data_IF_562806686670
#
_entry.id   IF_562806686670
#
_cell.length_a   1.000
_cell.length_b   1.000
_cell.length_c   1.000
_cell.angle_alpha   90.00
_cell.angle_beta   90.00
_cell.angle_gamma   90.00
#
_symmetry.space_group_name_H-M   'P 1'
#
loop_
_entity.id
_entity.type
_entity.pdbx_description
1 polymer ?
#
# COMPACT_ATOMS: atom_id res chain seq x y z
N UNK A 1 17.61 -16.48 -13.11
CA UNK A 1 18.53 -16.05 -12.17
C UNK A 1 17.48 -15.55 -11.68
N UNK A 2 17.32 -15.66 -10.20
CA UNK A 2 16.59 -15.45 -9.22
C UNK A 2 16.71 -14.29 -8.23
N UNK A 3 16.05 -13.25 -8.09
CA UNK A 3 16.35 -12.23 -7.61
C UNK A 3 15.35 -11.76 -6.49
N UNK A 4 15.94 -11.64 -5.11
CA UNK A 4 14.64 -11.22 -4.38
C UNK A 4 15.36 -9.65 -3.53
N UNK A 5 14.15 -9.51 -2.86
CA UNK A 5 14.03 -7.84 -2.21
C UNK A 5 13.42 -8.21 -0.80
N UNK A 6 13.86 -6.90 -0.18
CA UNK A 6 13.63 -7.06 1.26
C UNK A 6 12.70 -5.13 1.43
N UNK A 7 11.63 -5.42 2.02
CA UNK A 7 10.79 -4.00 2.45
C UNK A 7 11.12 -3.96 4.29
N UNK A 8 11.67 -3.05 4.70
CA UNK A 8 11.27 -2.90 5.78
C UNK A 8 10.12 -1.81 6.75
N UNK A 9 9.33 -2.17 7.54
CA UNK A 9 8.66 -1.76 8.38
C UNK A 9 9.16 -1.23 9.94
N UNK A 10 9.07 0.50 9.71
CA UNK A 10 9.22 0.61 11.09
C UNK A 10 8.55 0.93 11.76
N UNK A 11 8.13 0.47 12.93
CA UNK A 11 7.10 0.55 14.12
C UNK A 11 7.80 1.72 15.13
N UNK A 12 7.03 2.70 15.40
CA UNK A 12 7.40 3.03 17.03
C UNK A 12 7.28 2.21 17.87
N UNK A 13 8.38 2.38 19.23
CA UNK A 13 8.39 1.38 20.07
C UNK A 13 7.16 1.06 20.86
N UNK A 14 6.10 1.29 20.56
CA UNK A 14 5.03 1.78 21.89
C UNK A 14 3.33 1.25 21.00
N UNK A 15 3.15 0.68 19.76
CA UNK A 15 1.98 0.21 19.36
C UNK A 15 2.00 -1.44 19.95
N UNK A 16 1.34 -1.89 20.71
CA UNK A 16 0.26 -3.40 20.98
C UNK A 16 0.03 -3.73 19.18
N UNK A 17 0.69 -4.73 18.94
CA UNK A 17 -0.08 -4.93 17.56
C UNK A 17 -1.45 -5.50 17.48
N UNK A 18 -2.46 -4.72 17.28
CA UNK A 18 -3.96 -5.06 17.19
C UNK A 18 -4.33 -4.01 16.02
N UNK A 19 -3.71 -3.87 14.93
CA UNK A 19 -4.32 -3.11 13.65
C UNK A 19 -3.23 -2.60 13.00
N UNK A 20 -2.60 -3.26 12.35
CA UNK A 20 -1.96 -2.55 11.02
C UNK A 20 -3.14 -3.08 9.55
N UNK A 21 -4.30 -2.61 9.79
CA UNK A 21 -4.76 -1.97 8.91
C UNK A 21 -3.89 -1.18 7.74
N UNK A 22 -3.46 -1.78 6.71
CA UNK A 22 -2.50 -1.15 5.31
C UNK A 22 -4.08 -0.53 4.64
N UNK A 23 -5.32 -0.40 4.87
CA UNK A 23 -6.34 -0.45 3.54
C UNK A 23 -7.04 1.03 3.90
N UNK A 24 -6.96 2.00 3.28
CA UNK A 24 -8.32 3.07 3.02
C UNK A 24 -7.43 4.11 3.97
N UNK A 25 -7.10 4.97 3.59
CA UNK A 25 -7.35 6.65 4.00
C UNK A 25 -9.06 6.65 3.90
N UNK A 26 -9.90 6.01 4.81
CA UNK A 26 -11.07 6.80 4.78
C UNK A 26 -11.12 7.00 6.21
N UNK A 27 -11.17 8.45 6.47
CA UNK A 27 -11.77 9.08 7.85
C UNK A 27 -12.94 9.50 7.34
N UNK A 28 -14.02 8.89 8.11
CA UNK A 28 -15.10 9.46 8.24
C UNK A 28 -15.46 11.02 8.60
N UNK A 29 -15.89 12.74 8.17
CA UNK A 29 -16.14 13.21 9.02
C UNK A 29 -16.92 13.15 10.11
N UNK A 30 -16.30 13.55 11.35
CA UNK A 30 -17.44 13.94 12.08
C UNK A 30 -17.26 15.99 12.11
N UNK A 31 -18.22 16.48 11.92
CA UNK A 31 -18.28 18.13 12.18
C UNK A 31 -18.55 17.95 13.44
N UNK A 32 -17.60 19.46 13.86
CA UNK A 32 -17.65 19.62 15.37
C UNK A 32 -16.62 20.86 14.83
N UNK A 33 -17.79 21.98 14.16
CA UNK A 33 -17.37 23.52 14.57
C UNK A 33 -17.18 23.97 15.99
N UNK A 34 -15.70 24.79 15.79
CA UNK A 34 -15.27 26.14 16.66
C UNK A 34 -14.02 26.91 15.95
N UNK A 35 -14.00 27.81 15.55
CA UNK A 35 -12.79 28.32 15.73
C UNK A 35 -11.91 28.66 16.41
N UNK A 36 -10.62 28.90 16.38
CA UNK A 36 -9.59 29.85 17.27
C UNK A 36 -8.61 29.58 16.36
N UNK A 37 -8.57 31.14 15.91
CA UNK A 37 -7.02 31.95 15.23
C UNK A 37 -6.09 31.88 16.52
N UNK A 38 -5.44 31.98 16.09
CA UNK A 38 -3.86 31.95 16.37
C UNK A 38 -2.87 32.07 15.77
N UNK A 39 -2.20 33.02 14.96
CA UNK A 39 -0.89 33.69 15.75
C UNK A 39 0.45 33.56 14.59
N UNK A 40 0.53 34.72 13.93
CA UNK A 40 2.00 34.57 13.15
C UNK A 40 3.23 34.54 13.83
N UNK A 41 3.97 33.38 13.34
CA UNK A 41 4.94 33.34 14.30
C UNK A 41 6.43 34.22 13.52
N UNK A 42 6.64 35.42 14.23
CA UNK A 42 7.75 36.27 13.43
C UNK A 42 9.04 35.30 13.08
N UNK A 43 9.58 36.04 12.36
CA UNK A 43 10.98 35.42 11.72
C UNK A 43 11.95 35.23 12.22
N UNK A 44 13.14 34.63 12.64
CA UNK A 44 14.07 34.56 12.93
C UNK A 44 15.37 35.49 12.19
N UNK A 45 16.06 35.99 13.54
CA UNK A 45 16.40 37.16 13.49
C UNK A 45 17.67 36.67 12.46
N UNK A 46 18.40 37.60 11.74
CA UNK A 46 20.02 36.90 11.07
C UNK A 46 20.84 36.66 11.81
N UNK A 47 21.55 35.44 11.93
CA UNK A 47 22.55 34.67 12.47
C UNK A 47 23.76 36.04 12.82
N UNK A 48 24.56 35.75 13.39
CA UNK A 48 26.13 36.84 14.25
C UNK A 48 26.50 36.53 13.08
N UNK A 49 27.67 37.55 12.95
CA UNK A 49 28.64 37.21 11.93
C UNK A 49 29.64 36.17 13.09
N UNK A 50 30.37 35.63 11.94
CA UNK A 50 31.56 34.88 12.23
C UNK A 50 32.92 35.77 12.37
N UNK A 51 33.77 35.75 13.88
CA UNK A 51 34.86 36.41 14.34
C UNK A 51 36.16 35.77 12.94
N UNK A 52 36.67 36.98 13.06
CA UNK A 52 38.29 36.66 12.17
C UNK A 52 39.05 35.42 11.79
N UNK A 53 39.12 34.50 10.88
CA UNK A 53 39.86 33.39 11.27
C UNK A 53 41.60 33.30 11.43
N UNK A 54 42.15 32.63 12.15
CA UNK A 54 43.42 32.52 12.81
C UNK A 54 44.46 32.54 11.68
N UNK A 55 45.70 32.89 11.63
CA UNK A 55 46.36 32.91 10.33
C UNK A 55 46.83 31.60 10.69
N UNK A 56 47.00 30.69 9.20
CA UNK A 56 46.91 29.43 9.20
C UNK A 56 48.43 28.56 8.97
N UNK A 57 49.25 28.44 9.94
CA UNK A 57 50.60 28.00 9.79
C UNK A 57 51.11 27.37 8.57
N UNK A 58 52.26 27.48 8.29
CA UNK A 58 53.03 26.98 6.91
C UNK A 58 52.76 25.19 7.00
N UNK A 59 52.65 25.08 5.69
CA UNK A 59 52.61 23.40 5.74
C UNK A 59 53.63 22.89 5.32
N UNK A 60 53.73 21.77 6.21
CA UNK A 60 55.39 21.01 5.96
C UNK A 60 55.29 20.33 4.72
N UNK A 61 56.12 20.07 4.55
CA UNK A 61 56.41 18.97 2.86
C UNK A 61 56.17 17.99 2.68
N UNK A 62 55.52 17.41 1.41
CA UNK A 62 54.99 16.10 1.39
C UNK A 62 55.96 15.22 1.74
N UNK A 63 55.48 14.30 2.45
CA UNK A 63 56.26 13.19 2.80
C UNK A 63 56.59 12.21 1.13
N UNK A 64 57.60 11.47 1.05
CA UNK A 64 57.89 11.06 0.08
C UNK A 64 56.70 9.79 -0.26
N UNK A 65 56.50 9.28 -1.59
CA UNK A 65 55.26 8.69 -2.11
C UNK A 65 55.93 7.18 -1.73
N UNK A 66 55.23 6.18 -1.22
CA UNK A 66 55.42 5.14 -0.74
C UNK A 66 55.55 4.42 -2.12
N UNK A 67 56.33 3.17 -1.77
CA UNK A 67 56.20 2.29 -2.84
C UNK A 67 54.57 1.79 -3.50
N UNK A 68 54.41 1.36 -4.61
CA UNK A 68 53.21 1.22 -5.03
C UNK A 68 52.84 -0.64 -4.92
N UNK A 69 51.98 -1.00 -4.05
CA UNK A 69 51.69 -1.98 -3.72
C UNK A 69 50.84 -3.12 -4.70
N UNK A 70 51.07 -4.17 -4.27
CA UNK A 70 50.41 -5.23 -5.76
C UNK A 70 49.16 -4.55 -5.40
N UNK A 71 48.54 -4.81 -6.81
CA UNK A 71 47.15 -3.58 -7.86
C UNK A 71 46.24 -4.50 -6.89
N UNK A 72 45.31 -3.38 -6.38
CA UNK A 72 44.06 -3.84 -5.61
C UNK A 72 43.33 -3.88 -6.14
N UNK A 73 42.79 -4.99 -6.66
CA UNK A 73 41.25 -5.24 -7.48
C UNK A 73 40.35 -5.24 -6.57
N UNK A 74 39.45 -3.96 -6.55
CA UNK A 74 38.77 -3.89 -5.37
C UNK A 74 37.39 -4.60 -5.63
N UNK A 75 36.90 -5.07 -4.27
CA UNK A 75 36.01 -6.15 -4.48
C UNK A 75 34.47 -5.69 -4.90
N UNK A 76 34.16 -7.31 -5.53
CA UNK A 76 32.88 -6.74 -6.01
C UNK A 76 31.48 -5.88 -5.01
N UNK A 77 30.96 -5.62 -5.38
CA UNK A 77 30.18 -4.66 -4.02
C UNK A 77 30.43 -3.49 -3.47
N UNK A 78 31.63 -3.09 -3.95
CA UNK A 78 31.95 -1.91 -3.32
C UNK A 78 32.02 -0.49 -4.44
N UNK A 79 32.25 0.58 -3.94
CA UNK A 79 31.94 1.95 -4.38
C UNK A 79 32.62 1.97 -5.91
N UNK A 80 34.03 1.24 -6.16
CA UNK A 80 34.90 1.26 -7.22
C UNK A 80 34.45 0.22 -7.94
N UNK A 81 34.18 -0.90 -7.69
CA UNK A 81 33.04 -2.12 -8.51
C UNK A 81 32.18 -2.49 -7.72
N UNK A 82 31.07 -1.88 -8.12
CA UNK A 82 29.83 -2.09 -7.98
C UNK A 82 28.91 -3.29 -8.77
N UNK A 83 28.19 -4.08 -7.77
CA UNK A 83 27.81 -5.57 -8.36
C UNK A 83 26.20 -5.18 -8.81
N UNK A 84 25.42 -6.41 -9.63
CA UNK A 84 24.21 -5.66 -10.12
C UNK A 84 23.24 -5.82 -9.31
N UNK A 85 23.06 -6.69 -8.10
CA UNK A 85 22.66 -7.48 -6.92
C UNK A 85 22.84 -7.83 -6.28
N UNK A 86 22.96 -7.90 -4.87
CA UNK A 86 23.09 -8.38 -3.73
C UNK A 86 23.72 -9.98 -3.83
N UNK A 87 22.74 -10.81 -4.57
CA UNK A 87 22.86 -12.45 -4.98
C UNK A 87 24.45 -12.29 -5.93
N UNK A 88 24.93 -11.11 -6.19
CA UNK A 88 25.98 -11.32 -7.24
C UNK A 88 27.07 -11.13 -6.41
N UNK A 89 27.24 -10.18 -6.02
CA UNK A 89 28.37 -9.70 -4.26
C UNK A 89 28.36 -11.21 -3.81
N UNK A 90 27.01 -11.81 -3.07
CA UNK A 90 26.90 -13.68 -2.95
C UNK A 90 28.25 -14.49 -3.44
N UNK A 91 27.84 -14.70 -4.75
CA UNK A 91 27.93 -15.09 -5.05
C UNK A 91 29.45 -15.36 -5.77
N UNK A 92 30.41 -14.30 -5.53
CA UNK A 92 31.83 -13.74 -5.23
C UNK A 92 31.95 -14.24 -3.95
N UNK A 93 31.51 -15.43 -3.36
CA UNK A 93 32.60 -15.71 -2.22
C UNK A 93 32.00 -15.11 -0.83
N UNK A 94 31.29 -13.58 -1.06
CA UNK A 94 31.41 -13.07 0.20
C UNK A 94 30.05 -13.40 0.72
N UNK A 95 29.99 -13.45 1.95
CA UNK A 95 29.01 -13.84 2.82
C UNK A 95 28.50 -13.33 4.09
N UNK A 96 28.98 -12.09 4.66
CA UNK A 96 28.83 -11.31 5.81
C UNK A 96 27.47 -10.37 4.91
N UNK A 97 26.60 -10.38 5.82
CA UNK A 97 25.51 -9.24 6.09
C UNK A 97 26.13 -7.97 5.98
N UNK A 98 25.64 -6.83 5.18
CA UNK A 98 25.92 -5.01 5.08
C UNK A 98 25.38 -4.80 4.04
N UNK A 99 26.55 -3.36 4.39
CA UNK A 99 26.32 -2.38 3.22
C UNK A 99 27.13 -2.72 1.72
N UNK A 100 26.30 -2.76 0.72
CA UNK A 100 27.02 -3.07 -0.71
C UNK A 100 26.74 -1.80 -1.41
N UNK A 101 27.28 -1.68 -2.96
CA UNK A 101 27.37 -0.59 -3.73
C UNK A 101 26.92 -1.42 -4.83
N UNK A 102 26.05 -1.19 -5.53
CA UNK A 102 25.00 -1.67 -6.40
C UNK A 102 25.07 -0.76 -8.13
N UNK A 103 24.85 -1.40 -9.07
CA UNK A 103 24.89 -0.55 -10.20
C UNK A 103 23.75 -0.81 -10.93
N UNK A 104 22.22 -0.12 -10.88
CA UNK A 104 21.38 -0.23 -12.05
C UNK A 104 21.75 -0.46 -13.49
N UNK A 105 20.65 -1.21 -14.13
CA UNK A 105 21.21 -1.24 -15.72
C UNK A 105 21.29 0.07 -16.07
N UNK A 106 20.82 1.55 -16.19
CA UNK A 106 21.13 2.85 -16.12
C UNK A 106 21.70 3.25 -15.50
N UNK A 107 23.17 2.43 -15.10
CA UNK A 107 24.55 3.02 -14.68
C UNK A 107 24.52 3.86 -13.45
N UNK A 108 23.36 3.86 -12.48
CA UNK A 108 23.03 4.95 -11.39
C UNK A 108 24.07 3.70 -10.37
N UNK A 109 24.86 4.07 -9.90
CA UNK A 109 25.59 3.39 -8.14
C UNK A 109 24.38 3.99 -7.53
N UNK A 110 24.37 2.62 -6.08
CA UNK A 110 23.46 3.06 -5.26
C UNK A 110 23.60 2.24 -4.34
N UNK A 111 24.15 2.48 -2.98
CA UNK A 111 24.51 1.56 -1.56
C UNK A 111 23.31 1.34 -0.84
N UNK A 112 23.20 -0.19 -0.81
CA UNK A 112 21.95 -0.66 -0.05
C UNK A 112 22.16 -2.06 0.77
N UNK A 113 21.66 -2.01 2.30
CA UNK A 113 21.70 -3.22 2.62
C UNK A 113 21.38 -4.65 1.60
N UNK A 114 22.05 -5.68 1.91
CA UNK A 114 22.21 -6.97 1.24
C UNK A 114 21.93 -8.09 2.90
N UNK A 115 21.15 -8.61 2.70
CA UNK A 115 20.91 -9.99 3.40
C UNK A 115 21.29 -11.59 2.75
N UNK A 116 22.57 -11.45 3.35
CA UNK A 116 23.76 -12.88 2.45
C UNK A 116 23.20 -14.20 3.47
N UNK A 117 22.78 -13.70 4.63
CA UNK A 117 22.43 -15.06 5.51
C UNK A 117 21.46 -15.60 5.31
N UNK A 118 19.92 -15.08 5.18
CA UNK A 118 18.95 -15.81 5.34
C UNK A 118 18.63 -16.82 4.25
N UNK A 119 19.20 -16.66 2.84
CA UNK A 119 19.24 -18.04 2.04
C UNK A 119 20.88 -18.41 1.82
N UNK A 120 20.41 -19.87 1.57
CA UNK A 120 22.60 -20.65 1.44
C UNK A 120 22.72 -19.89 0.38
N UNK A 121 22.48 -20.11 -1.17
CA UNK A 121 22.75 -19.68 -2.30
C UNK A 121 22.68 -18.31 -2.93
N UNK A 122 21.97 -17.55 -2.40
CA UNK A 122 21.00 -16.10 -2.86
C UNK A 122 21.12 -15.11 -1.42
N UNK A 123 20.96 -14.14 -2.12
CA UNK A 123 20.97 -13.11 -0.59
C UNK A 123 19.82 -12.14 -1.08
N UNK A 124 19.22 -11.30 -0.29
CA UNK A 124 17.95 -10.32 -0.44
C UNK A 124 18.49 -9.02 -0.38
N UNK A 125 18.17 -8.57 -1.03
CA UNK A 125 18.49 -7.09 -1.33
C UNK A 125 17.26 -6.01 -0.84
N UNK A 126 17.83 -4.96 0.32
CA UNK A 126 16.64 -3.85 0.49
C UNK A 126 16.84 -2.76 -0.64
N UNK A 127 15.20 -2.84 -0.77
CA UNK A 127 14.85 -1.51 -1.81
C UNK A 127 13.66 -0.96 -1.18
N UNK A 128 13.26 -0.82 0.01
CA UNK A 128 12.52 0.08 0.25
C UNK A 128 12.43 0.17 1.99
N UNK A 129 11.95 1.47 2.87
CA UNK A 129 11.61 1.12 3.99
C UNK A 129 10.69 2.25 4.43
N UNK A 130 9.28 1.55 4.50
CA UNK A 130 7.88 2.49 5.36
C UNK A 130 8.42 2.95 6.95
N UNK A 131 8.28 4.12 6.90
CA UNK A 131 8.72 4.91 8.39
C UNK A 131 8.05 5.66 8.66
N UNK A 132 7.24 5.65 10.10
CA UNK A 132 6.30 6.24 10.64
C UNK A 132 7.39 7.39 11.45
N UNK A 133 6.90 8.91 10.62
CA UNK A 133 7.52 9.81 11.60
C UNK A 133 6.94 10.65 12.62
N UNK A 134 5.47 10.58 12.44
CA UNK A 134 4.33 11.25 13.09
C UNK A 134 2.94 10.64 13.22
N UNK A 135 2.75 9.69 13.60
CA UNK A 135 1.08 9.01 13.48
C UNK A 135 0.63 10.11 13.92
N UNK A 136 0.50 10.96 14.46
CA UNK A 136 -0.13 12.37 14.63
C UNK A 136 -0.78 13.18 13.09
N UNK A 137 0.45 13.02 12.99
CA UNK A 137 0.55 14.10 11.18
C UNK A 137 -0.33 13.70 10.13
N UNK A 138 -1.31 14.17 10.02
CA UNK A 138 -2.32 13.67 8.75
C UNK A 138 -1.80 13.66 7.66
N UNK A 139 -1.00 13.20 6.62
CA UNK A 139 -0.11 13.24 5.06
C UNK A 139 0.55 14.40 5.20
N UNK A 140 1.64 14.72 6.10
CA UNK A 140 2.18 15.43 6.67
C UNK A 140 3.74 15.31 5.89
N UNK A 141 4.57 16.43 6.36
CA UNK A 141 6.16 16.13 5.61
C UNK A 141 6.45 15.09 6.50
N UNK A 142 7.25 13.67 5.49
CA UNK A 142 7.84 12.52 6.29
C UNK A 142 6.79 11.45 5.68
N UNK A 143 5.33 12.24 5.06
CA UNK A 143 4.60 10.72 4.70
C UNK A 143 4.77 10.10 3.53
N UNK A 144 5.98 9.94 2.87
CA UNK A 144 6.38 9.67 1.88
C UNK A 144 5.65 8.10 0.45
N UNK A 145 5.36 7.49 1.25
CA UNK A 145 4.56 6.22 1.26
C UNK A 145 3.44 6.57 1.08
N UNK A 146 2.23 7.62 1.41
CA UNK A 146 0.97 7.89 1.05
C UNK A 146 1.03 9.20 0.68
N UNK A 147 1.67 10.65 1.42
CA UNK A 147 1.01 12.20 1.04
C UNK A 147 1.91 12.99 1.70
N UNK A 148 2.68 13.72 0.96
CA UNK A 148 3.01 14.75 1.80
C UNK A 148 2.37 16.33 2.01
N UNK A 149 1.40 16.19 1.01
CA UNK A 149 0.25 17.47 0.69
C UNK A 149 -0.75 17.80 1.52
N UNK A 150 -1.07 16.49 2.34
CA UNK A 150 -2.47 16.55 2.98
C UNK A 150 -3.37 15.78 1.99
N UNK A 151 -4.75 15.28 2.79
CA UNK A 151 -5.04 14.44 2.51
C UNK A 151 -5.94 15.19 0.90
N UNK A 152 -5.25 15.57 0.02
CA UNK A 152 -5.58 16.21 -0.86
C UNK A 152 -6.29 15.13 -1.96
N UNK A 153 -6.95 15.32 -3.02
CA UNK A 153 -7.16 14.69 -4.22
C UNK A 153 -6.15 14.86 -5.50
N UNK A 154 -5.40 14.37 -5.20
CA UNK A 154 -4.08 13.80 -5.82
C UNK A 154 -3.81 12.77 -6.80
N UNK A 155 -4.15 13.22 -8.04
CA UNK A 155 -4.05 11.73 -9.20
C UNK A 155 -2.82 11.24 -9.60
N UNK A 156 -1.63 11.71 -9.06
CA UNK A 156 -0.58 11.68 -10.05
C UNK A 156 0.10 10.35 -9.28
N UNK A 157 1.33 10.23 -9.83
CA UNK A 157 1.60 8.77 -9.46
C UNK A 157 2.34 8.67 -7.60
N UNK A 158 2.00 7.99 -7.33
CA UNK A 158 2.63 7.65 -5.52
C UNK A 158 3.84 7.46 -5.70
N UNK A 159 4.58 7.40 -4.49
CA UNK A 159 5.85 6.77 -4.17
C UNK A 159 6.01 5.43 -4.97
N UNK A 160 4.95 4.59 -4.82
CA UNK A 160 4.90 3.50 -4.85
C UNK A 160 4.81 2.92 -6.61
N UNK A 161 4.53 3.57 -7.38
CA UNK A 161 4.16 3.28 -8.86
C UNK A 161 5.16 4.75 -9.96
N UNK A 162 6.12 5.27 -8.71
CA UNK A 162 7.06 6.05 -9.57
C UNK A 162 8.52 5.63 -9.19
N UNK A 163 9.56 5.71 -10.11
CA UNK A 163 10.58 5.52 -10.34
C UNK A 163 11.73 6.61 -9.42
N UNK A 164 10.78 7.10 -8.50
CA UNK A 164 12.04 8.23 -7.55
C UNK A 164 12.71 7.78 -6.37
N UNK A 165 13.84 7.98 -6.22
CA UNK A 165 14.49 7.18 -5.19
C UNK A 165 14.63 8.30 -4.15
N UNK A 166 14.64 7.78 -2.42
CA UNK A 166 14.73 9.03 -1.44
C UNK A 166 15.51 8.19 0.01
N UNK A 167 15.97 9.42 0.50
CA UNK A 167 16.73 8.70 1.79
C UNK A 167 18.18 7.79 1.32
N UNK A 168 18.54 7.05 2.83
CA UNK A 168 19.88 6.30 3.06
C UNK A 168 19.75 5.38 3.63
N UNK A 169 20.81 4.62 2.62
CA UNK A 169 21.34 3.19 3.61
C UNK A 169 20.81 3.03 5.50
N UNK A 170 21.60 4.19 5.72
CA UNK A 170 21.85 4.60 6.92
C UNK A 170 20.66 4.66 7.52
N UNK A 171 20.11 5.29 7.49
CA UNK A 171 18.22 6.05 8.12
C UNK A 171 17.25 5.17 7.81
N UNK A 172 17.23 4.16 6.95
CA UNK A 172 16.26 3.13 6.98
C UNK A 172 15.48 2.97 8.44
N UNK A 173 15.23 3.19 9.52
CA UNK A 173 14.90 3.05 10.60
C UNK A 173 14.40 4.06 11.06
N UNK A 174 14.90 5.42 10.89
CA UNK A 174 14.76 6.96 11.14
C UNK A 174 13.99 7.52 10.20
N UNK A 175 13.51 7.08 9.25
CA UNK A 175 12.87 8.07 8.11
C UNK A 175 12.67 7.06 6.99
N UNK A 176 11.99 7.46 5.56
CA UNK A 176 11.89 6.47 4.64
C UNK A 176 13.07 6.41 3.96
N UNK A 177 12.75 5.07 2.80
CA UNK A 177 14.17 4.92 2.02
C UNK A 177 13.55 4.30 1.22
N UNK A 178 13.96 4.62 -0.26
CA UNK A 178 13.45 3.87 -1.45
C UNK A 178 14.50 4.37 -2.26
N UNK A 179 15.24 2.62 -2.88
CA UNK A 179 16.54 2.99 -3.71
C UNK A 179 16.13 2.72 -5.18
N UNK A 180 17.11 2.12 -6.44
CA UNK A 180 16.98 1.98 -7.84
C UNK A 180 16.62 0.56 -7.26
N UNK A 181 16.67 0.01 -6.91
CA UNK A 181 16.91 -1.64 -6.59
C UNK A 181 15.10 -2.10 -6.52
N UNK A 182 14.18 -1.04 -6.39
CA UNK A 182 12.97 -1.34 -5.92
C UNK A 182 12.25 -1.03 -7.41
N UNK A 183 12.39 -0.56 -8.41
CA UNK A 183 12.41 -0.13 -9.77
C UNK A 183 12.96 -1.01 -10.86
N UNK A 184 14.34 -1.26 -10.33
CA UNK A 184 14.84 -2.23 -11.68
C UNK A 184 15.69 -3.94 -10.96
N UNK A 185 15.50 -3.99 -9.78
CA UNK A 185 15.90 -5.66 -9.35
C UNK A 185 14.28 -6.44 -9.96
N UNK A 186 14.52 -7.14 -10.65
CA UNK A 186 13.80 -8.29 -11.38
C UNK A 186 13.56 -9.52 -10.64
N UNK A 187 12.17 -9.44 -9.42
CA UNK A 187 12.75 -10.39 -8.19
C UNK A 187 11.53 -11.30 -7.92
N UNK A 188 11.18 -12.44 -7.67
CA UNK A 188 10.52 -13.59 -7.77
C UNK A 188 9.19 -13.45 -6.17
N UNK A 189 10.27 -12.96 -5.21
CA UNK A 189 10.03 -13.17 -3.71
C UNK A 189 9.97 -11.53 -3.37
N UNK A 190 9.37 -11.54 -1.87
CA UNK A 190 9.55 -10.14 -1.13
C UNK A 190 10.29 -11.09 0.83
N UNK A 191 10.43 -10.16 0.81
CA UNK A 191 10.94 -10.53 2.64
C UNK A 191 10.50 -9.00 3.23
N UNK A 192 10.07 -9.52 4.51
CA UNK A 192 9.48 -7.92 4.99
C UNK A 192 10.07 -8.40 6.64
N UNK A 193 10.72 -7.08 7.17
CA UNK A 193 11.43 -6.71 8.07
C UNK A 193 10.43 -6.01 8.84
N UNK A 194 9.93 -6.17 10.08
CA UNK A 194 9.43 -5.14 11.05
C UNK A 194 10.73 -5.01 12.08
N UNK A 195 11.22 -3.50 11.98
CA UNK A 195 12.03 -3.24 13.15
C UNK A 195 11.52 -1.98 13.53
N UNK A 196 12.11 -2.05 14.96
CA UNK A 196 11.76 -1.05 15.36
C UNK A 196 13.01 0.61 15.54
N UNK A 197 11.90 1.62 14.98
CA UNK A 197 12.29 2.65 14.85
C UNK A 197 13.53 3.10 15.73
N UNK A 198 14.70 3.75 15.25
CA UNK A 198 16.12 4.22 15.47
C UNK A 198 16.96 2.93 16.10
N UNK A 199 16.54 1.89 15.48
CA UNK A 199 17.77 0.52 15.62
C UNK A 199 18.87 0.39 14.27
N UNK A 200 20.32 0.73 14.75
CA UNK A 200 21.14 0.45 14.17
C UNK A 200 21.64 -0.16 13.01
N UNK A 201 21.65 0.30 11.74
CA UNK A 201 22.35 -0.22 10.44
C UNK A 201 22.85 -1.79 10.60
N UNK A 202 23.64 -1.95 11.73
CA UNK A 202 24.34 -2.96 11.79
C UNK A 202 23.54 -4.18 12.59
N UNK A 203 22.34 -3.94 13.27
CA UNK A 203 21.54 -4.20 14.41
C UNK A 203 20.12 -4.80 14.14
N UNK A 204 19.92 -3.90 12.44
CA UNK A 204 18.42 -4.22 11.89
C UNK A 204 17.81 -5.91 12.10
N UNK A 205 18.59 -6.79 11.35
CA UNK A 205 18.81 -8.04 11.65
C UNK A 205 18.14 -8.75 12.88
N UNK A 206 18.84 -8.48 13.81
CA UNK A 206 18.71 -8.81 15.19
C UNK A 206 17.94 -8.31 15.69
N UNK A 207 17.42 -6.91 15.89
CA UNK A 207 16.18 -6.39 16.65
C UNK A 207 14.93 -6.67 16.05
N UNK A 208 14.94 -6.73 14.53
CA UNK A 208 13.64 -7.47 14.11
C UNK A 208 12.58 -8.24 14.40
N UNK A 209 11.55 -7.26 15.24
CA UNK A 209 10.53 -8.22 15.95
C UNK A 209 9.61 -9.12 14.78
N UNK A 210 9.70 -9.10 13.69
CA UNK A 210 8.62 -10.20 12.79
C UNK A 210 9.69 -10.30 11.43
N UNK A 211 9.83 -11.14 11.07
CA UNK A 211 10.83 -11.63 9.85
C UNK A 211 9.79 -12.64 9.04
N UNK A 212 9.83 -12.45 7.94
CA UNK A 212 8.84 -13.38 6.92
C UNK A 212 9.10 -13.16 5.92
N UNK A 213 9.30 -14.12 4.74
CA UNK A 213 9.50 -13.94 3.26
C UNK A 213 7.94 -14.85 2.16
N UNK A 214 7.99 -14.62 1.21
CA UNK A 214 7.20 -15.50 0.32
C UNK A 214 7.69 -16.76 -0.23
N UNK A 215 7.39 -17.17 -0.81
CA UNK A 215 8.38 -18.51 -1.45
C UNK A 215 7.45 -19.08 -2.49
N UNK A 216 6.02 -18.82 -2.88
CA UNK A 216 5.64 -19.00 -3.79
C UNK A 216 5.60 -18.11 -5.20
N UNK A 217 6.86 -17.44 -5.60
CA UNK A 217 7.38 -16.39 -6.63
C UNK A 217 6.28 -15.35 -7.49
N UNK A 218 5.53 -15.19 -6.55
CA UNK A 218 4.25 -14.11 -6.89
C UNK A 218 4.70 -13.00 -7.58
N UNK A 219 6.15 -12.15 -7.54
CA UNK A 219 6.30 -10.96 -8.40
C UNK A 219 6.93 -12.01 -9.64
N UNK A 220 6.47 -12.84 -10.10
CA UNK A 220 7.23 -13.49 -11.78
C UNK A 220 6.33 -13.23 -12.91
N UNK A 221 5.06 -12.55 -12.30
CA UNK A 221 4.33 -11.77 -13.06
C UNK A 221 3.83 -10.32 -13.02
N UNK A 222 5.17 -9.97 -12.33
CA UNK A 222 4.69 -8.09 -11.97
C UNK A 222 6.20 -7.73 -12.21
N UNK A 223 7.46 -8.36 -12.72
CA UNK A 223 8.92 -8.83 -12.78
C UNK A 223 9.88 -7.90 -11.48
N UNK A 224 8.80 -6.92 -11.23
CA UNK A 224 9.77 -5.94 -9.98
C UNK A 224 8.39 -5.34 -8.61
N UNK A 225 9.02 -5.37 -8.03
CA UNK A 225 8.43 -4.36 -6.70
C UNK A 225 7.04 -3.56 -7.08
N UNK A 226 7.95 -2.42 -8.22
CA UNK A 226 7.05 -1.29 -8.96
C UNK A 226 6.27 -2.00 -9.73
N UNK A 227 6.77 -3.22 -10.56
CA UNK A 227 5.47 -3.08 -11.81
C UNK A 227 4.43 -3.92 -11.02
N UNK A 228 4.70 -4.08 -9.65
CA UNK A 228 3.32 -4.69 -9.14
C UNK A 228 2.08 -3.86 -8.81
N UNK A 229 3.14 -2.34 -8.40
CA UNK A 229 1.79 -1.32 -8.07
C UNK A 229 1.45 -0.46 -9.10
N UNK A 230 2.83 -0.71 -10.47
CA UNK A 230 2.55 -0.03 -11.48
C UNK A 230 1.33 -0.76 -12.60
N UNK A 231 1.18 -2.09 -12.50
CA UNK A 231 0.12 -2.40 -13.43
C UNK A 231 -0.39 -3.25 -12.59
N UNK A 232 -0.54 -4.07 -11.33
CA UNK A 232 -1.03 -4.69 -11.03
C UNK A 232 -2.16 -4.10 -10.15
N UNK A 233 -1.81 -3.02 -9.15
CA UNK A 233 -2.64 -2.91 -7.81
C UNK A 233 -1.98 -1.11 -7.34
N UNK A 234 -2.20 -0.44 -8.62
CA UNK A 234 -2.03 1.14 -8.33
C UNK A 234 -2.66 1.60 -6.87
N UNK A 235 -1.99 1.77 -6.34
CA UNK A 235 -2.13 2.77 -5.05
C UNK A 235 -2.02 4.37 -4.72
N UNK A 236 -2.36 4.95 -6.05
CA UNK A 236 -3.11 6.48 -6.79
C UNK A 236 -4.74 6.33 -5.87
N UNK A 237 -5.20 7.76 -5.54
CA UNK A 237 -6.33 7.64 -5.53
C UNK A 237 -6.86 7.17 -6.87
N UNK A 238 -8.22 6.46 -6.94
CA UNK A 238 -9.05 6.35 -7.71
C UNK A 238 -10.15 7.75 -8.03
N UNK A 239 -10.13 8.27 -9.21
CA UNK A 239 -11.24 9.30 -8.57
C UNK A 239 -12.18 8.72 -8.36
N UNK A 240 -13.35 9.12 -7.98
CA UNK A 240 -14.47 9.14 -7.43
C UNK A 240 -15.52 8.04 -8.59
N UNK A 241 -15.66 8.70 -9.75
CA UNK A 241 -15.91 8.24 -11.15
C UNK A 241 -15.91 6.99 -11.33
N UNK A 242 -14.18 6.32 -10.88
CA UNK A 242 -14.35 4.54 -10.81
C UNK A 242 -14.53 3.90 -9.87
N UNK A 243 -14.81 4.64 -8.60
CA UNK A 243 -15.67 3.86 -7.51
C UNK A 243 -16.94 3.60 -7.98
N UNK A 244 -17.26 4.10 -8.48
CA UNK A 244 -19.29 4.32 -8.88
C UNK A 244 -19.62 3.40 -10.22
N UNK A 245 -18.60 3.01 -11.04
CA UNK A 245 -18.88 2.40 -12.22
C UNK A 245 -20.32 1.32 -12.20
N UNK A 246 -20.30 0.57 -10.78
CA UNK A 246 -21.36 -0.55 -10.44
C UNK A 246 -22.64 0.68 -10.07
N UNK A 247 -22.45 1.92 -8.98
CA UNK A 247 -23.13 2.31 -8.55
C UNK A 247 -24.21 3.52 -9.83
N UNK A 248 -23.13 3.92 -11.17
CA UNK A 248 -23.80 4.42 -12.03
C UNK A 248 -24.19 3.89 -12.63
N UNK A 249 -24.17 2.18 -13.08
CA UNK A 249 -25.33 1.62 -13.70
C UNK A 249 -26.16 0.93 -12.96
N UNK A 250 -26.33 1.01 -11.85
CA UNK A 250 -27.55 0.90 -10.80
C UNK A 250 -28.34 2.06 -11.15
N UNK A 251 -27.56 3.36 -11.06
CA UNK A 251 -28.44 4.55 -10.91
C UNK A 251 -28.90 4.58 -12.33
N UNK A 252 -28.22 3.98 -13.22
CA UNK A 252 -28.97 4.08 -14.96
C UNK A 252 -30.10 3.23 -15.19
N UNK A 253 -29.50 1.57 -14.41
CA UNK A 253 -30.61 0.88 -14.26
C UNK A 253 -32.67 1.56 -13.63
N UNK A 254 -32.14 2.00 -12.33
CA UNK A 254 -33.38 2.78 -11.81
C UNK A 254 -33.83 3.70 -12.47
N UNK A 255 -33.16 4.39 -13.24
CA UNK A 255 -33.38 5.89 -13.89
C UNK A 255 -34.77 5.04 -16.02
N UNK A 256 -34.26 3.72 -15.86
CA UNK A 256 -34.81 3.13 -16.70
C UNK A 256 -36.30 2.49 -16.03
N UNK A 257 -36.28 2.32 -15.04
CA UNK A 257 -37.58 1.06 -14.29
C UNK A 257 -38.97 1.35 -14.47
N UNK A 258 -39.32 2.98 -15.01
CA UNK A 258 -40.45 3.24 -15.43
C UNK A 258 -40.97 2.76 -16.53
N UNK A 259 -39.69 3.29 -17.25
CA UNK A 259 -39.55 1.81 -18.96
C UNK A 259 -40.10 1.01 -18.89
N UNK A 260 -39.60 0.23 -18.17
CA UNK A 260 -39.06 -1.61 -17.64
C UNK A 260 -40.97 -1.58 -17.38
N UNK A 261 -41.33 -1.15 -16.43
CA UNK A 261 -42.55 -1.31 -15.85
C UNK A 261 -43.71 -0.98 -16.68
N UNK A 262 -43.77 0.21 -17.63
CA UNK A 262 -44.59 0.76 -19.06
C UNK A 262 -44.95 -0.65 -19.72
N UNK A 263 -43.97 -1.92 -19.90
CA UNK A 263 -43.83 -2.86 -21.03
C UNK A 263 -45.09 -3.96 -20.20
N UNK A 264 -44.97 -3.52 -19.02
CA UNK A 264 -45.81 -4.59 -18.46
C UNK A 264 -47.54 -4.48 -18.19
N UNK A 265 -48.19 -5.26 -18.92
CA UNK A 265 -49.66 -4.50 -18.82
C UNK A 265 -50.16 -5.21 -17.55
N UNK A 266 -51.25 -4.63 -16.65
CA UNK A 266 -51.30 -4.16 -15.56
C UNK A 266 -50.63 -4.27 -13.99
N UNK A 267 -49.44 -3.79 -14.61
CA UNK A 267 -48.16 -3.64 -13.61
C UNK A 267 -48.42 -3.30 -11.73
N UNK A 268 -48.93 -3.93 -11.06
CA UNK A 268 -49.20 -3.47 -9.58
C UNK A 268 -48.03 -2.74 -8.50
N UNK A 269 -47.96 -1.39 -9.08
CA UNK A 269 -47.18 -0.29 -7.88
C UNK A 269 -47.53 -0.21 -6.92
N UNK A 270 -47.20 -1.47 -5.98
CA UNK A 270 -47.07 -1.56 -4.60
C UNK A 270 -46.12 0.09 -3.64
N UNK A 271 -47.41 0.15 -2.55
CA UNK A 271 -46.99 1.16 -1.70
C UNK A 271 -46.12 0.66 -0.40
N UNK A 272 -45.05 1.00 -0.32
CA UNK A 272 -44.11 0.56 0.80
C UNK A 272 -45.04 1.28 2.31
N UNK A 273 -45.43 0.88 3.48
CA UNK A 273 -46.46 1.19 4.28
C UNK A 273 -46.00 1.30 5.40
N UNK A 274 -44.60 0.75 5.61
CA UNK A 274 -44.14 -0.18 7.28
C UNK A 274 -43.58 1.56 7.65
N UNK A 275 -43.66 1.56 9.09
CA UNK A 275 -42.66 2.64 9.60
C UNK A 275 -41.66 2.30 10.48
N UNK A 276 -40.09 2.80 10.64
CA UNK A 276 -38.66 2.84 10.69
C UNK A 276 -37.90 2.47 10.08
N UNK A 277 -37.11 1.87 10.08
CA UNK A 277 -35.75 1.22 9.70
C UNK A 277 -36.37 0.21 8.58
N UNK A 278 -37.70 -0.22 8.33
CA UNK A 278 -38.24 -1.30 7.81
C UNK A 278 -39.00 -0.73 6.35
N UNK A 279 -38.21 0.51 5.33
CA UNK A 279 -38.82 1.04 4.53
C UNK A 279 -39.30 0.25 3.42
N UNK A 280 -38.79 -1.40 3.29
CA UNK A 280 -39.21 -1.89 2.36
C UNK A 280 -40.25 -3.02 2.43
N UNK A 281 -41.16 -2.31 3.03
CA UNK A 281 -42.10 -3.87 3.51
C UNK A 281 -43.82 -3.46 3.33
N UNK A 282 -44.53 -3.93 3.34
CA UNK A 282 -45.92 -3.67 2.69
C UNK A 282 -47.01 -4.42 3.60
N UNK A 283 -47.66 -3.65 4.27
CA UNK A 283 -48.70 -4.39 5.12
C UNK A 283 -49.82 -5.40 4.29
N UNK A 284 -49.65 -6.15 3.62
CA UNK A 284 -50.74 -6.83 2.85
C UNK A 284 -52.29 -7.63 3.65
N UNK A 285 -51.49 -7.93 5.01
CA UNK A 285 -52.25 -9.09 5.52
C UNK A 285 -51.50 -10.39 5.25
N UNK A 286 -51.08 -10.97 6.45
CA UNK A 286 -50.60 -12.45 5.91
C UNK A 286 -49.24 -12.38 7.11
N UNK A 287 -48.42 -13.68 6.58
CA UNK A 287 -47.11 -13.53 7.26
C UNK A 287 -46.23 -13.98 6.41
N UNK A 288 -45.85 -13.21 5.17
CA UNK A 288 -45.06 -13.78 4.16
C UNK A 288 -43.84 -12.80 3.73
N UNK A 289 -43.24 -12.41 2.65
CA UNK A 289 -42.12 -11.72 2.75
C UNK A 289 -41.72 -10.24 2.97
N UNK A 290 -42.65 -9.69 2.07
CA UNK A 290 -43.34 -8.76 2.16
C UNK A 290 -43.54 -8.17 3.93
N UNK A 291 -44.14 -8.51 4.98
CA UNK A 291 -44.29 -7.80 6.40
C UNK A 291 -42.91 -7.66 7.17
N UNK A 292 -42.01 -7.97 6.79
CA UNK A 292 -40.47 -8.19 7.44
C UNK A 292 -39.59 -7.36 6.64
N UNK A 293 -39.92 -7.05 5.69
CA UNK A 293 -39.12 -6.16 4.48
C UNK A 293 -38.44 -6.86 3.54
N UNK A 294 -38.44 -6.55 2.28
CA UNK A 294 -37.91 -7.21 1.35
C UNK A 294 -35.83 -7.89 1.33
N UNK A 295 -36.15 -9.04 1.54
CA UNK A 295 -34.80 -9.65 2.03
C UNK A 295 -34.15 -11.01 0.76
N UNK A 296 -32.79 -10.68 0.96
CA UNK A 296 -32.35 -11.94 -0.03
C UNK A 296 -31.38 -12.76 1.25
N UNK A 297 -31.44 -13.77 0.71
CA UNK A 297 -30.42 -15.03 1.04
C UNK A 297 -29.35 -15.26 -0.24
N UNK A 298 -28.52 -15.74 0.04
CA UNK A 298 -27.94 -16.54 -0.78
C UNK A 298 -26.81 -17.91 -0.77
N UNK A 299 -26.55 -18.71 -1.29
CA UNK A 299 -25.82 -19.87 -1.41
C UNK A 299 -24.48 -19.72 -2.79
N UNK A 300 -23.55 -20.09 -1.90
CA UNK A 300 -22.67 -20.33 -3.02
C UNK A 300 -22.13 -21.77 -3.05
N UNK A 301 -22.06 -22.63 -3.93
CA UNK A 301 -21.14 -24.03 -4.41
C UNK A 301 -22.18 -24.64 -3.20
N UNK A 302 -23.54 -24.35 -3.05
CA UNK A 302 -24.28 -25.38 -2.82
C UNK A 302 -24.79 -25.52 -1.45
N UNK A 303 -23.50 -24.84 -0.66
CA UNK A 303 -23.90 -24.48 0.70
C UNK A 303 -24.85 -23.89 1.38
N UNK A 304 -24.87 -23.55 2.91
CA UNK A 304 -26.15 -23.32 3.30
C UNK A 304 -26.35 -21.79 3.30
N UNK A 305 -27.55 -21.38 3.39
CA UNK A 305 -28.05 -20.06 2.59
C UNK A 305 -27.55 -19.16 3.82
N UNK A 306 -27.38 -17.73 3.48
CA UNK A 306 -26.50 -16.97 4.17
C UNK A 306 -27.68 -16.27 4.99
N UNK A 307 -27.50 -15.90 6.62
CA UNK A 307 -28.12 -14.96 7.11
C UNK A 307 -29.05 -13.95 6.07
N UNK A 308 -30.54 -13.25 6.50
CA UNK A 308 -31.15 -12.50 5.61
C UNK A 308 -30.47 -10.99 5.51
N UNK A 309 -30.06 -10.93 4.87
CA UNK A 309 -29.65 -9.82 3.96
C UNK A 309 -30.84 -8.80 3.70
N UNK A 310 -30.66 -7.28 4.24
CA UNK A 310 -31.79 -6.52 4.36
C UNK A 310 -31.53 -5.83 2.74
N UNK A 311 -32.37 -5.65 2.29
CA UNK A 311 -32.87 -5.05 0.59
C UNK A 311 -32.30 -3.32 0.85
N UNK A 312 -31.78 -2.49 0.25
CA UNK A 312 -31.33 -1.19 0.57
C UNK A 312 -29.49 -1.10 0.64
N UNK A 313 -29.29 -1.93 1.42
CA UNK A 313 -27.64 -2.41 1.88
C UNK A 313 -26.99 -3.27 0.35
N UNK A 314 -25.56 -3.01 0.85
CA UNK A 314 -24.21 -3.38 0.47
C UNK A 314 -23.85 -4.35 0.41
N UNK A 315 -23.27 -5.76 0.42
CA UNK A 315 -22.79 -6.49 0.98
C UNK A 315 -21.67 -7.11 -0.30
N UNK A 316 -20.26 -7.33 0.55
CA UNK A 316 -19.06 -8.00 -0.10
C UNK A 316 -18.70 -9.18 0.46
N UNK A 317 -19.63 -10.37 0.65
CA UNK A 317 -19.09 -11.87 1.13
C UNK A 317 -17.90 -12.36 -0.16
N UNK A 318 -17.27 -13.15 0.54
CA UNK A 318 -15.77 -13.54 -0.06
C UNK A 318 -16.01 -13.98 -1.29
N UNK A 319 -15.93 -13.24 -2.19
CA UNK A 319 -16.03 -13.06 -3.68
C UNK A 319 -17.10 -12.84 -4.86
N UNK A 320 -18.34 -12.44 -3.79
CA UNK A 320 -19.40 -12.00 -3.71
C UNK A 320 -20.11 -10.36 -3.63
N UNK A 321 -19.96 -9.46 -4.56
CA UNK A 321 -21.07 -8.26 -4.41
C UNK A 321 -21.91 -8.15 -4.85
N UNK A 322 -22.91 -7.86 -3.52
CA UNK A 322 -24.53 -7.93 -3.90
C UNK A 322 -24.85 -6.36 -3.19
N UNK A 323 -25.86 -5.80 -4.03
CA UNK A 323 -26.24 -4.64 -4.82
C UNK A 323 -27.54 -4.23 -4.50
N UNK A 324 -28.50 -3.88 -3.79
CA UNK A 324 -29.81 -3.84 -3.93
C UNK A 324 -30.36 -2.40 -3.51
N UNK A 325 -31.61 -2.03 -4.28
CA UNK A 325 -31.54 -0.53 -4.48
C UNK A 325 -33.35 -0.16 -3.74
N UNK A 326 -33.75 0.56 -2.56
CA UNK A 326 -34.65 0.07 -1.51
C UNK A 326 -35.88 1.37 -2.04
N UNK A 327 -35.23 2.09 -3.47
CA UNK A 327 -36.37 3.28 -3.64
C UNK A 327 -37.00 2.26 -5.13
N UNK A 328 -38.35 2.57 -5.26
CA UNK A 328 -38.77 2.27 -6.66
C UNK A 328 -39.07 0.80 -6.93
N UNK A 329 -40.03 0.98 -8.11
CA UNK A 329 -40.26 -1.05 -8.86
C UNK A 329 -40.37 -0.94 -10.32
N UNK A 330 -39.55 -2.28 -10.49
CA UNK A 330 -39.75 -3.45 -9.92
C UNK A 330 -38.51 -3.28 -8.44
N UNK A 331 -38.19 -4.95 -8.11
CA UNK A 331 -37.49 -4.44 -7.26
C UNK A 331 -36.25 -5.45 -7.96
N UNK A 332 -35.00 -4.26 -7.97
CA UNK A 332 -33.42 -4.76 -8.41
C UNK A 332 -32.30 -5.07 -7.30
N UNK A 333 -31.64 -5.85 -8.04
CA UNK A 333 -30.91 -6.23 -6.72
C UNK A 333 -29.99 -7.24 -8.36
N UNK A 334 -28.68 -6.64 -8.28
CA UNK A 334 -27.35 -7.13 -8.45
C UNK A 334 -26.24 -7.89 -7.91
N UNK A 335 -25.76 -8.83 -8.57
CA UNK A 335 -24.99 -9.39 -8.17
C UNK A 335 -23.64 -9.72 -8.87
N UNK A 336 -22.79 -9.58 -8.23
CA UNK A 336 -20.91 -9.71 -8.97
C UNK A 336 -20.38 -11.06 -8.58
N UNK A 337 -20.21 -11.67 -9.14
CA UNK A 337 -19.18 -12.72 -9.04
C UNK A 337 -17.66 -12.33 -9.13
N UNK A 338 -16.98 -11.82 -8.55
CA UNK A 338 -15.22 -11.72 -8.81
C UNK A 338 -14.60 -12.82 -8.99
N UNK A 339 -14.91 -13.70 -8.79
CA UNK A 339 -13.58 -15.22 -9.19
C UNK A 339 -14.65 -16.55 -9.17
N UNK A 340 -14.61 -16.49 -10.77
CA UNK A 340 -15.57 -17.64 -11.43
C UNK A 340 -14.74 -19.00 -10.79
N UNK A 341 -13.41 -19.00 -10.83
CA UNK A 341 -12.89 -20.57 -10.58
C UNK A 341 -12.99 -21.01 -9.32
N UNK A 342 -13.43 -20.03 -8.35
CA UNK A 342 -13.89 -20.65 -6.98
C UNK A 342 -15.24 -20.90 -6.61
N UNK A 343 -16.13 -20.35 -7.70
CA UNK A 343 -17.55 -20.74 -7.21
C UNK A 343 -18.21 -20.87 -8.32
N UNK A 344 -18.32 -21.84 -8.26
CA UNK A 344 -18.87 -23.21 -9.20
C UNK A 344 -20.61 -22.69 -9.37
N UNK A 345 -21.05 -22.64 -8.56
CA UNK A 345 -22.81 -21.77 -8.56
C UNK A 345 -23.02 -21.00 -7.38
N UNK A 346 -24.10 -20.38 -7.70
CA UNK A 346 -24.76 -19.43 -7.22
C UNK A 346 -26.13 -19.26 -6.99
N UNK A 347 -26.80 -19.69 -5.95
CA UNK A 347 -28.25 -19.68 -5.62
C UNK A 347 -28.80 -18.13 -5.04
N UNK A 348 -29.32 -17.30 -5.42
CA UNK A 348 -30.23 -16.54 -4.88
C UNK A 348 -31.69 -16.87 -4.70
N UNK A 349 -31.84 -16.29 -3.76
CA UNK A 349 -33.37 -16.75 -2.80
C UNK A 349 -33.86 -15.40 -2.25
N UNK A 350 -34.93 -14.72 -2.92
CA UNK A 350 -35.68 -13.46 -2.87
C UNK A 350 -36.75 -14.35 -1.65
#
# INVERSE_FOLDING_TARGET
>A
MFRYVILMLCILHYINCHTLDMGTCSCSCREDGNGRVSSSRGAAGPPGKAGPRGEQGARGLPGAVGPHGPGFVPSLGSPTNPASTCTRVKQSGISDDGVYSLKSPGGTIYQTYCDMTSSDDKAWTLVGSIHENNILGNCTVGDKWSSEEGNVNYTGLTSWESMTSFGNVESVTSQDFKNPGYFNIESRNIMIWHVPNETPLNQLKQHSRFQYKTTNNFLDAHTTLHGLFKHGYPMRKVPDKHVNVVENFMASVINSTDRMVAAIPRFYRYRYDCRGTRGTCITDGGRDLFDTGNRIQYSINGGRLSPYLSYGEKYLPDGVEILSWNEGHPFVALVWIKDTTLITSFKLKV
#
